data_IF_583170729110
#
_entry.id   IF_583170729110
#
_cell.length_a   1.000
_cell.length_b   1.000
_cell.length_c   1.000
_cell.angle_alpha   90.00
_cell.angle_beta   90.00
_cell.angle_gamma   90.00
#
_symmetry.space_group_name_H-M   'P 1'
#
loop_
_entity.id
_entity.type
_entity.pdbx_description
1 polymer ?
#
# COMPACT_ATOMS: atom_id res chain seq x y z
N UNK A 1 9.07 -25.88 -7.81
CA UNK A 1 8.41 -24.34 -8.47
C UNK A 1 9.43 -23.83 -8.12
N UNK A 2 10.18 -22.50 -8.85
CA UNK A 2 10.76 -21.60 -8.64
C UNK A 2 9.72 -20.51 -8.21
N UNK A 3 9.84 -20.53 -6.66
CA UNK A 3 9.20 -18.76 -6.28
C UNK A 3 10.10 -17.57 -6.54
N UNK A 4 9.00 -16.96 -7.57
CA UNK A 4 9.40 -15.58 -7.75
C UNK A 4 9.59 -14.32 -6.53
N UNK A 5 10.93 -13.90 -6.69
CA UNK A 5 10.81 -12.74 -5.54
C UNK A 5 9.71 -12.03 -5.89
N UNK A 6 9.08 -11.38 -7.11
CA UNK A 6 7.95 -10.42 -6.90
C UNK A 6 6.89 -11.18 -6.31
N UNK A 7 6.78 -12.76 -6.30
CA UNK A 7 5.32 -13.22 -5.75
C UNK A 7 5.56 -12.70 -3.93
N UNK A 8 7.08 -13.23 -3.64
CA UNK A 8 6.86 -13.04 -1.91
C UNK A 8 6.35 -11.68 -1.75
N UNK A 9 7.30 -10.36 -2.52
CA UNK A 9 6.86 -9.11 -1.91
C UNK A 9 5.27 -8.81 -2.39
N UNK A 10 4.47 -9.37 -3.26
CA UNK A 10 3.46 -8.96 -3.67
C UNK A 10 2.59 -9.36 -2.55
N UNK A 11 2.89 -11.09 -2.10
CA UNK A 11 2.06 -11.45 -1.00
C UNK A 11 2.10 -10.47 0.37
N UNK A 12 3.52 -10.63 0.64
CA UNK A 12 3.73 -9.44 2.00
C UNK A 12 2.98 -8.25 2.10
N UNK A 13 3.32 -7.50 0.98
CA UNK A 13 2.96 -6.68 1.05
C UNK A 13 0.89 -6.45 0.97
N UNK A 14 0.26 -7.34 -0.03
CA UNK A 14 -1.04 -7.31 0.26
C UNK A 14 -1.61 -7.79 1.36
N UNK A 15 -0.53 -8.94 2.36
CA UNK A 15 -1.41 -9.02 3.46
C UNK A 15 -1.29 -8.06 4.61
N UNK A 16 -0.24 -7.18 4.59
CA UNK A 16 0.05 -6.23 5.45
C UNK A 16 -1.30 -5.13 5.05
N UNK A 17 -1.24 -4.61 2.95
CA UNK A 17 -3.15 -3.55 3.63
C UNK A 17 -3.94 -4.38 3.54
N UNK A 18 -4.46 -5.63 3.46
CA UNK A 18 -5.20 -6.56 3.43
C UNK A 18 -5.99 -6.25 5.17
N UNK A 19 -5.08 -6.51 5.91
CA UNK A 19 -5.10 -6.46 7.35
C UNK A 19 -5.08 -4.89 7.64
N UNK A 20 -4.53 -4.33 6.95
CA UNK A 20 -5.05 -2.66 7.48
C UNK A 20 -5.99 -1.88 6.94
N UNK A 21 -6.21 -2.33 5.92
CA UNK A 21 -8.03 -1.97 5.51
C UNK A 21 -8.82 -2.86 6.08
N UNK A 22 -8.39 -4.14 6.30
CA UNK A 22 -9.89 -4.36 7.16
C UNK A 22 -10.05 -4.29 8.44
N UNK A 23 -9.25 -4.11 9.03
CA UNK A 23 -9.16 -3.06 10.73
C UNK A 23 -9.69 -1.69 10.52
N UNK A 24 -9.34 -1.19 9.89
CA UNK A 24 -9.88 0.20 9.49
C UNK A 24 -11.71 0.51 9.17
N UNK A 25 -12.14 -0.99 8.71
CA UNK A 25 -13.55 -0.82 8.94
C UNK A 25 -14.19 -1.70 10.02
N UNK A 26 -13.43 -2.24 10.08
CA UNK A 26 -14.15 -3.50 11.19
C UNK A 26 -13.56 -2.96 12.62
N UNK A 27 -13.06 -2.44 12.84
CA UNK A 27 -12.30 -1.82 14.36
C UNK A 27 -11.84 -0.16 14.16
N UNK A 28 -12.84 0.78 13.57
CA UNK A 28 -12.49 1.90 13.64
C UNK A 28 -12.02 2.82 14.78
N UNK A 29 -12.53 2.34 15.95
CA UNK A 29 -12.05 3.39 17.26
C UNK A 29 -10.87 2.86 17.47
N UNK A 30 -9.84 1.67 16.63
CA UNK A 30 -8.28 1.70 17.11
C UNK A 30 -7.73 2.19 16.03
N UNK A 31 -8.44 2.57 14.75
CA UNK A 31 -7.29 2.94 13.45
C UNK A 31 -7.46 4.93 13.27
N UNK A 32 -8.66 5.58 14.02
CA UNK A 32 -9.00 6.94 13.84
C UNK A 32 -7.97 7.55 14.23
N UNK A 33 -7.34 7.18 15.37
CA UNK A 33 -6.17 7.66 15.89
C UNK A 33 -4.89 7.97 14.88
N UNK A 34 -4.93 7.09 13.55
CA UNK A 34 -3.64 7.50 12.76
C UNK A 34 -4.59 8.55 11.32
N UNK A 35 -5.69 9.04 11.65
CA UNK A 35 -5.98 9.67 10.50
C UNK A 35 -5.88 11.60 11.22
N UNK A 36 -5.01 12.16 10.35
CA UNK A 36 -4.83 13.30 10.51
C UNK A 36 -6.11 14.30 10.98
N UNK A 37 -5.45 14.82 12.35
CA UNK A 37 -7.08 16.00 12.53
C UNK A 37 -7.13 16.58 11.76
N UNK A 38 -6.68 17.27 11.01
CA UNK A 38 -7.00 18.59 9.61
C UNK A 38 -8.06 17.98 8.92
N UNK A 39 -8.20 16.70 8.67
CA UNK A 39 -9.53 16.11 7.70
C UNK A 39 -10.77 16.61 8.18
N UNK A 40 -10.64 16.61 9.59
CA UNK A 40 -12.25 17.76 9.68
C UNK A 40 -12.68 18.52 9.30
N UNK A 41 -11.18 19.78 8.88
CA UNK A 41 -11.57 20.53 7.79
C UNK A 41 -12.11 20.76 6.96
N UNK A 42 -12.55 19.72 6.27
CA UNK A 42 -12.60 19.55 5.17
C UNK A 42 -14.29 19.23 4.93
N UNK A 43 -14.92 20.24 4.18
CA UNK A 43 -16.26 19.81 4.56
C UNK A 43 -16.82 18.90 4.01
N UNK A 44 -17.79 18.31 4.07
CA UNK A 44 -18.63 16.87 3.84
C UNK A 44 -17.49 15.96 4.19
N UNK A 45 -16.51 16.07 4.89
CA UNK A 45 -15.34 14.95 5.03
C UNK A 45 -15.28 14.41 6.62
N UNK A 46 -16.12 13.50 7.32
CA UNK A 46 -15.29 12.99 8.47
C UNK A 46 -14.35 12.27 8.66
N UNK A 47 -13.30 12.20 9.72
CA UNK A 47 -12.38 11.52 9.77
C UNK A 47 -12.81 9.94 9.49
N UNK A 48 -13.99 9.37 10.34
CA UNK A 48 -14.35 8.05 10.30
C UNK A 48 -14.80 7.54 8.45
N UNK A 49 -15.37 8.51 7.77
CA UNK A 49 -16.08 8.21 6.20
C UNK A 49 -14.55 8.33 5.70
N UNK A 50 -13.62 9.27 6.01
CA UNK A 50 -11.88 9.00 5.26
C UNK A 50 -11.62 7.58 5.51
N UNK A 51 -11.36 7.65 6.98
CA UNK A 51 -10.75 6.01 7.18
C UNK A 51 -11.54 4.64 6.38
N UNK A 52 -12.79 4.96 6.44
CA UNK A 52 -13.60 4.12 5.54
C UNK A 52 -13.23 3.50 4.01
N UNK A 53 -12.57 5.24 3.29
CA UNK A 53 -12.43 5.16 2.29
C UNK A 53 -10.99 4.92 1.86
N UNK A 54 -10.04 4.97 2.77
CA UNK A 54 -8.44 4.54 2.75
C UNK A 54 -8.76 3.00 3.23
N UNK A 55 -9.77 2.37 3.87
CA UNK A 55 -9.21 0.96 4.07
C UNK A 55 -10.10 0.28 2.83
N UNK A 56 -11.02 0.80 2.37
CA UNK A 56 -11.78 -0.04 1.19
C UNK A 56 -10.64 0.02 -0.23
N UNK A 57 -9.63 1.18 -0.19
CA UNK A 57 -8.61 1.56 -1.34
C UNK A 57 -7.50 0.42 -0.86
N UNK A 58 -7.05 0.24 0.47
CA UNK A 58 -6.35 -0.91 0.57
C UNK A 58 -6.39 -2.04 0.61
N UNK A 59 -7.68 -2.44 0.74
CA UNK A 59 -8.60 -3.73 0.47
C UNK A 59 -8.14 -3.96 -1.07
N UNK A 60 -8.67 -3.29 -1.84
CA UNK A 60 -8.66 -2.98 -3.25
C UNK A 60 -7.34 -2.94 -3.58
N UNK A 61 -6.74 -2.64 -3.46
CA UNK A 61 -4.56 -2.59 -3.53
C UNK A 61 -4.35 -3.91 -3.12
N UNK A 62 -4.82 -4.46 -2.02
CA UNK A 62 -4.28 -5.79 -1.92
C UNK A 62 -4.50 -6.72 -2.78
N UNK A 63 -5.52 -6.92 -3.09
CA UNK A 63 -6.58 -7.59 -3.80
C UNK A 63 -5.62 -7.66 -5.46
N UNK A 64 -5.71 -6.49 -5.62
CA UNK A 64 -4.78 -5.64 -6.97
C UNK A 64 -3.05 -6.71 -6.89
N UNK A 65 -2.52 -6.40 -5.88
CA UNK A 65 -1.38 -6.69 -5.77
C UNK A 65 -1.59 -8.78 -5.51
N UNK A 66 -2.44 -9.74 -4.83
CA UNK A 66 -2.88 -10.73 -4.76
C UNK A 66 -2.60 -11.25 -6.28
N UNK A 67 -3.62 -10.58 -7.14
CA UNK A 67 -3.97 -11.28 -8.30
C UNK A 67 -3.05 -10.76 -9.14
N UNK A 68 -3.01 -9.86 -9.66
CA UNK A 68 -1.64 -9.26 -10.05
C UNK A 68 -1.83 -8.71 -11.12
N UNK A 69 -2.88 -7.79 -10.97
CA UNK A 69 -3.63 -7.14 -12.13
C UNK A 69 -2.74 -5.54 -11.79
N UNK A 70 -2.52 -4.80 -12.76
CA UNK A 70 -1.83 -3.26 -12.78
C UNK A 70 -0.96 -3.43 -12.46
N UNK A 71 -0.06 -4.31 -12.44
CA UNK A 71 0.96 -4.93 -11.37
C UNK A 71 2.10 -3.57 -10.87
N UNK A 72 2.37 -2.82 -12.28
CA UNK A 72 3.11 -1.01 -12.05
C UNK A 72 2.49 -0.37 -11.05
N UNK A 73 1.07 -0.34 -11.35
CA UNK A 73 0.30 0.82 -10.39
C UNK A 73 0.44 0.79 -9.17
N UNK A 74 -0.43 -0.44 -8.83
CA UNK A 74 -0.31 -1.42 -8.04
C UNK A 74 0.77 -0.92 -6.99
N UNK A 75 2.17 -1.45 -7.24
CA UNK A 75 3.01 -0.95 -6.77
C UNK A 75 3.43 0.14 -6.47
N UNK A 76 3.31 1.01 -7.67
CA UNK A 76 3.77 3.02 -7.32
C UNK A 76 1.95 2.90 -6.27
N UNK A 77 1.29 2.72 -6.28
CA UNK A 77 -0.13 2.85 -5.53
C UNK A 77 0.73 2.61 -3.92
N UNK A 78 1.41 0.97 -3.49
CA UNK A 78 1.70 1.07 -2.70
C UNK A 78 2.58 1.05 -2.33
N UNK A 79 3.39 2.16 -2.93
CA UNK A 79 4.88 2.79 -2.04
C UNK A 79 4.11 4.11 -2.26
N UNK A 80 3.57 4.95 -2.67
CA UNK A 80 2.95 5.85 -1.97
C UNK A 80 2.11 6.25 -0.99
N UNK A 81 1.19 5.06 -0.60
CA UNK A 81 0.55 4.99 0.28
C UNK A 81 1.57 4.57 1.73
N UNK A 82 2.19 3.84 1.45
CA UNK A 82 3.47 3.60 2.64
C UNK A 82 3.98 4.91 3.31
N UNK A 83 4.40 5.50 1.63
CA UNK A 83 5.28 6.68 2.10
C UNK A 83 4.31 7.76 2.63
N UNK A 84 3.14 7.85 2.30
CA UNK A 84 2.69 9.11 3.19
C UNK A 84 2.43 8.93 4.57
N UNK A 85 2.12 7.45 4.82
CA UNK A 85 1.92 6.94 6.43
C UNK A 85 3.12 7.24 7.13
N UNK A 86 4.74 7.30 6.31
CA UNK A 86 5.96 7.15 7.21
C UNK A 86 6.18 9.02 7.79
N UNK A 87 5.66 9.42 6.70
CA UNK A 87 5.31 11.29 6.35
C UNK A 87 4.97 11.80 7.88
N UNK A 88 3.42 11.07 7.47
CA UNK A 88 2.83 12.01 8.50
C UNK A 88 2.40 11.26 9.52
N UNK A 89 2.69 10.35 10.18
CA UNK A 89 2.58 9.49 11.27
C UNK A 89 4.11 9.58 12.24
N UNK A 90 4.89 9.79 11.46
CA UNK A 90 6.38 9.78 12.12
C UNK A 90 6.85 8.00 12.66
N UNK A 91 8.03 8.46 13.57
CA UNK A 91 8.58 6.92 13.53
C UNK A 91 8.43 6.89 15.16
N UNK A 92 7.89 5.78 15.04
CA UNK A 92 7.45 5.18 16.66
C UNK A 92 7.70 3.60 16.61
N UNK A 93 7.26 2.83 17.66
CA UNK A 93 7.34 1.41 18.62
C UNK A 93 6.33 0.38 17.24
N UNK A 94 5.61 1.12 16.76
CA UNK A 94 4.22 1.00 15.66
C UNK A 94 5.03 1.02 13.94
N UNK A 95 5.39 2.03 13.71
CA UNK A 95 5.31 2.69 12.55
C UNK A 95 6.95 2.00 12.11
N UNK A 96 7.53 1.89 12.98
CA UNK A 96 9.20 1.62 12.76
C UNK A 96 9.33 0.69 11.57
N UNK A 97 8.04 -0.44 11.71
CA UNK A 97 7.78 -1.68 10.64
C UNK A 97 7.78 -0.92 8.97
N UNK A 98 6.94 0.15 8.88
CA UNK A 98 7.03 0.32 7.79
C UNK A 98 8.25 0.98 6.98
N UNK A 99 8.94 1.11 7.63
CA UNK A 99 10.73 1.52 6.20
C UNK A 99 10.64 0.46 5.40
N UNK A 100 10.41 -1.17 6.17
CA UNK A 100 10.53 -2.45 5.32
C UNK A 100 9.87 -2.51 4.43
N UNK A 101 8.00 -2.08 4.87
CA UNK A 101 7.17 -1.70 3.75
C UNK A 101 7.56 -0.85 2.24
N UNK A 102 8.02 -0.25 2.91
CA UNK A 102 8.31 0.74 2.26
C UNK A 102 9.42 0.07 0.69
N UNK A 103 10.42 0.02 1.60
CA UNK A 103 11.56 -0.35 0.93
C UNK A 103 11.49 -1.96 0.22
N UNK A 104 10.19 -2.72 0.56
CA UNK A 104 9.64 -3.54 -0.11
C UNK A 104 8.89 -3.75 -1.40
N UNK A 105 7.60 -2.33 -1.13
CA UNK A 105 6.84 -1.65 -2.44
C UNK A 105 8.17 -0.97 -3.34
N UNK A 106 9.32 -0.30 -2.47
CA UNK A 106 10.14 -0.12 -3.95
C UNK A 106 10.73 -0.76 -4.71
N UNK A 107 11.22 -1.68 -3.90
CA UNK A 107 11.94 -2.86 -4.85
C UNK A 107 10.97 -3.69 -5.82
N UNK A 108 9.72 -4.03 -5.33
CA UNK A 108 8.54 -4.70 -6.12
C UNK A 108 8.20 -3.53 -7.47
N UNK A 109 8.43 -2.24 -7.20
CA UNK A 109 8.07 -1.06 -8.36
C UNK A 109 9.26 -1.04 -9.15
N UNK A 110 10.23 -1.20 -8.41
CA UNK A 110 11.86 -1.43 -9.50
C UNK A 110 11.76 -2.79 -10.73
N UNK A 111 11.37 -3.82 -9.93
CA UNK A 111 11.32 -4.89 -10.65
C UNK A 111 10.23 -5.05 -11.71
N UNK A 112 9.47 -3.85 -11.76
CA UNK A 112 8.25 -3.99 -12.85
C UNK A 112 8.49 -3.02 -13.55
N UNK A 113 9.55 -2.05 -13.27
CA UNK A 113 10.48 -0.75 -14.03
C UNK A 113 10.97 -1.01 -15.45
N UNK A 114 11.81 -2.42 -14.81
CA UNK A 114 12.43 -2.73 -16.11
C UNK A 114 12.11 -4.28 -17.31
N UNK A 115 10.92 -3.98 -17.65
CA UNK A 115 10.04 -5.06 -18.57
C UNK A 115 9.32 -4.10 -19.73
N UNK A 116 9.95 -2.98 -19.95
CA UNK A 116 9.33 -2.29 -21.18
C UNK A 116 10.61 -2.02 -22.46
N UNK A 117 11.71 -2.45 -22.22
CA UNK A 117 12.49 -2.05 -23.33
C UNK A 117 13.08 -3.49 -23.73
N UNK A 118 12.67 -4.20 -24.12
CA UNK A 118 13.50 -5.20 -25.41
C UNK A 118 12.47 -4.53 -26.58
N UNK A 119 13.25 -3.70 -27.57
CA UNK A 119 13.06 -4.02 -28.98
C UNK A 119 13.07 -5.48 -29.67
N UNK A 120 12.66 -6.18 -29.93
CA UNK A 120 13.32 -7.49 -30.89
C UNK A 120 14.12 -6.69 -31.64
N UNK A 121 15.48 -6.97 -31.70
CA UNK A 121 16.49 -6.93 -32.42
C UNK A 121 15.91 -7.92 -33.28
N UNK A 122 15.41 -7.68 -34.53
CA UNK A 122 15.49 -8.63 -35.64
C UNK A 122 17.04 -9.24 -35.66
N UNK A 123 17.04 -10.47 -35.70
CA UNK A 123 18.55 -11.23 -36.25
C UNK A 123 17.79 -12.64 -36.92
#
# INVERSE_FOLDING_TARGET
MKIKPELVLRIGLAGTFLYAGLNSILNPTSWIGFIPQWINSIPLLTRELFLTIHGMFEIILAIALLVGIYKKLAALLAFLSIGVIVIFSGIDDVTFRDFGLLGASYALMLLYRKKIDKPNSMS
#
